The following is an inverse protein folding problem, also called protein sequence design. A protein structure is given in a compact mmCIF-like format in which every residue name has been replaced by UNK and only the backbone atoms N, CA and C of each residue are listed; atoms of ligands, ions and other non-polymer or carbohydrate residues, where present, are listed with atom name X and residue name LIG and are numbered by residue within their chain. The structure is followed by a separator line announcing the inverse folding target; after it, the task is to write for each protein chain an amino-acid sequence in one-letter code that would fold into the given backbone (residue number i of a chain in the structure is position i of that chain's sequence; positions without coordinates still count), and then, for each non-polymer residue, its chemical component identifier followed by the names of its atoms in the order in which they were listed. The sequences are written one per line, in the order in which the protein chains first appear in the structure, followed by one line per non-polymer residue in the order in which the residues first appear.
data_IF_619877665294
#
_entry.id   IF_619877665294
#
_cell.length_a   1.000
_cell.length_b   1.000
_cell.length_c   1.000
_cell.angle_alpha   90.00
_cell.angle_beta   90.00
_cell.angle_gamma   90.00
#
_symmetry.space_group_name_H-M   'P 1'
#
loop_
_entity.id
_entity.type
_entity.pdbx_description
1 polymer ?
#
# COMPACT_ATOMS: atom_id res chain seq x y z
N UNK A 1 -10.50 -17.98 -1.67
CA UNK A 1 -10.77 -17.10 -1.09
C UNK A 1 -11.99 -17.24 -0.90
N UNK A 2 -12.13 -16.98 0.56
CA UNK A 2 -13.63 -16.17 1.33
C UNK A 2 -14.20 -15.14 0.98
N UNK A 3 -15.57 -15.09 0.33
CA UNK A 3 -15.83 -13.26 0.21
C UNK A 3 -15.38 -12.01 1.01
N UNK A 4 -15.75 -12.41 1.97
CA UNK A 4 -14.67 -11.43 2.94
C UNK A 4 -13.44 -11.38 2.78
N UNK A 5 -12.38 -11.69 2.28
CA UNK A 5 -10.97 -11.73 2.18
C UNK A 5 -10.85 -10.92 0.81
N UNK A 6 -11.92 -10.99 0.02
CA UNK A 6 -12.06 -10.72 -1.45
C UNK A 6 -12.65 -8.99 -0.90
N UNK A 7 -13.25 -8.80 -0.18
CA UNK A 7 -13.30 -7.50 0.10
C UNK A 7 -12.83 -6.59 0.92
N UNK A 8 -12.20 -7.36 2.16
CA UNK A 8 -11.10 -6.51 3.27
C UNK A 8 -9.64 -6.48 1.75
N UNK A 9 -9.26 -7.33 0.58
CA UNK A 9 -8.64 -7.06 -0.17
C UNK A 9 -8.93 -5.34 -1.06
N UNK A 10 -10.47 -5.69 -1.50
CA UNK A 10 -10.80 -3.95 -2.26
C UNK A 10 -10.79 -2.96 -1.63
N UNK A 11 -11.47 -3.01 -0.34
CA UNK A 11 -11.15 -2.05 0.97
C UNK A 11 -9.81 -1.52 0.89
N UNK A 12 -8.88 -2.26 1.41
CA UNK A 12 -7.32 -1.96 1.17
C UNK A 12 -6.86 -1.12 -0.18
N UNK A 13 -6.91 -1.66 -1.29
CA UNK A 13 -6.78 -1.34 -2.52
C UNK A 13 -7.23 0.01 -2.78
N UNK A 14 -9.05 0.41 -2.73
CA UNK A 14 -9.10 1.43 -2.80
C UNK A 14 -8.42 2.52 -1.84
N UNK A 15 -8.35 2.35 -0.48
CA UNK A 15 -7.10 3.26 -0.18
C UNK A 15 -5.69 3.09 -0.35
N UNK A 16 -5.22 2.38 -0.53
CA UNK A 16 -3.84 2.59 -1.59
C UNK A 16 -4.08 3.37 -2.91
N UNK A 17 -4.65 3.04 -3.77
CA UNK A 17 -4.49 3.37 -4.65
C UNK A 17 -5.21 5.11 -4.67
N UNK A 18 -5.93 5.50 -3.72
CA UNK A 18 -6.23 7.04 -3.56
C UNK A 18 -5.18 7.12 -2.79
N UNK A 19 -4.44 7.00 -2.05
CA UNK A 19 -2.79 7.08 -1.55
C UNK A 19 -1.78 7.63 -2.38
N UNK A 20 -1.69 6.93 -3.58
CA UNK A 20 -1.05 6.82 -4.41
C UNK A 20 -0.83 7.92 -5.55
N UNK A 21 -2.56 8.11 -5.73
CA UNK A 21 -2.60 9.43 -7.09
C UNK A 21 -2.74 10.67 -5.80
N UNK A 22 -3.23 10.63 -4.85
CA UNK A 22 -2.78 11.88 -3.88
C UNK A 22 -1.26 12.39 -3.94
N UNK A 23 -0.75 11.58 -3.15
CA UNK A 23 0.84 11.53 -3.25
C UNK A 23 1.67 11.57 -5.05
N UNK A 24 1.06 11.14 -5.65
CA UNK A 24 2.12 11.71 -6.88
C UNK A 24 1.42 12.91 -7.70
N UNK A 25 0.47 12.99 -7.29
CA UNK A 25 -0.37 14.66 -7.77
C UNK A 25 -0.07 15.85 -6.67
N UNK A 26 0.29 15.80 -5.42
CA UNK A 26 1.50 16.52 -4.81
C UNK A 26 2.81 16.66 -5.13
N UNK A 27 4.03 15.58 -5.43
CA UNK A 27 4.74 15.47 -5.50
C UNK A 27 5.17 16.33 -7.30
N UNK A 28 4.26 15.61 -8.41
CA UNK A 28 4.36 16.00 -9.35
C UNK A 28 4.50 17.73 -9.92
N UNK A 29 3.15 18.25 -8.62
CA UNK A 29 2.62 19.89 -9.00
C UNK A 29 4.20 20.39 -8.38
N UNK A 30 4.61 19.97 -7.26
CA UNK A 30 5.85 20.76 -6.58
C UNK A 30 6.91 20.52 -7.32
N UNK A 31 7.55 19.37 -7.80
CA UNK A 31 9.04 19.29 -8.64
C UNK A 31 8.68 18.71 -10.23
N UNK A 32 8.53 19.93 -11.13
CA UNK A 32 8.80 19.58 -12.19
C UNK A 32 10.18 19.13 -12.88
N UNK A 33 10.35 17.81 -12.84
CA UNK A 33 11.51 17.31 -13.50
C UNK A 33 10.72 15.81 -14.17
N UNK A 34 12.01 15.70 -14.94
CA UNK A 34 11.93 14.56 -16.08
C UNK A 34 11.55 13.48 -15.06
N UNK A 35 12.07 13.26 -13.83
CA UNK A 35 11.87 11.62 -13.36
C UNK A 35 10.90 12.29 -12.28
N UNK A 36 9.74 11.12 -12.57
CA UNK A 36 8.81 10.45 -11.73
C UNK A 36 8.73 10.37 -10.18
N UNK A 37 9.72 11.48 -9.30
CA UNK A 37 9.95 11.03 -8.25
C UNK A 37 8.08 11.38 -7.28
N UNK A 38 6.99 11.44 -7.57
CA UNK A 38 5.70 11.02 -7.17
C UNK A 38 5.88 9.29 -7.22
N UNK A 39 5.86 9.10 -8.15
CA UNK A 39 5.48 7.27 -7.89
C UNK A 39 7.17 6.66 -7.28
N UNK A 40 7.97 7.26 -7.37
CA UNK A 40 9.27 6.59 -6.78
C UNK A 40 9.43 6.70 -5.10
N UNK A 41 8.82 7.90 -4.57
CA UNK A 41 8.58 8.11 -2.98
C UNK A 41 7.65 7.27 -2.90
N UNK A 42 6.15 7.38 -3.76
CA UNK A 42 5.32 6.24 -3.15
C UNK A 42 5.76 4.60 -3.15
N UNK A 43 6.57 4.19 -4.16
CA UNK A 43 7.05 2.66 -3.96
C UNK A 43 8.51 2.70 -2.42
N UNK A 44 9.30 3.47 -2.57
CA UNK A 44 10.07 3.47 -1.62
C UNK A 44 9.00 3.29 -0.52
N UNK A 45 8.30 4.18 -0.10
CA UNK A 45 7.82 4.34 1.38
C UNK A 45 6.93 2.78 1.57
N UNK A 46 5.98 2.73 0.48
CA UNK A 46 4.91 1.67 0.54
C UNK A 46 5.82 0.03 0.68
N UNK A 47 7.04 -0.09 -0.22
CA UNK A 47 7.98 -0.99 0.07
C UNK A 47 8.55 -1.55 1.38
N UNK A 48 8.79 0.05 2.06
CA UNK A 48 9.15 -0.14 3.81
C UNK A 48 8.25 -0.14 4.63
N UNK A 49 7.13 -0.10 4.49
CA UNK A 49 5.92 -0.11 5.21
C UNK A 49 5.20 -1.80 4.98
N UNK A 50 5.68 -2.47 3.95
CA UNK A 50 5.47 -3.56 3.76
C UNK A 50 6.27 -5.03 4.22
N UNK A 51 7.26 -4.16 3.91
CA UNK A 51 9.12 -5.04 4.62
C UNK A 51 8.55 -4.97 6.18
N UNK A 52 8.40 -3.88 7.00
CA UNK A 52 7.61 -4.12 8.60
C UNK A 52 6.55 -4.37 8.31
N UNK A 53 5.26 -4.65 7.85
CA UNK A 53 4.06 -5.26 8.04
C UNK A 53 4.53 -6.78 7.73
N UNK A 54 5.73 -7.54 7.02
CA UNK A 54 5.62 -8.84 6.53
C UNK A 54 6.60 -9.53 8.51
N UNK A 55 7.60 -8.51 8.65
CA UNK A 55 8.29 -8.83 9.94
C UNK A 55 7.19 -8.77 11.06
N UNK A 56 6.04 -7.84 11.71
CA UNK A 56 5.00 -8.35 11.62
C UNK A 56 4.22 -9.31 12.09
N UNK A 57 3.87 -9.69 10.75
CA UNK A 57 3.36 -11.30 10.24
C UNK A 57 4.23 -12.13 11.22
N UNK A 58 5.45 -11.96 10.99
CA UNK A 58 6.36 -13.26 11.11
C UNK A 58 6.00 -13.53 12.51
N UNK A 59 6.16 -12.11 13.17
CA UNK A 59 6.31 -12.39 14.48
C UNK A 59 5.18 -12.68 15.12
N UNK A 60 3.87 -13.22 14.30
CA UNK A 60 2.69 -13.40 14.88
C UNK A 60 1.86 -12.13 15.67
N UNK A 61 2.10 -11.11 15.55
CA UNK A 61 1.47 -9.65 16.00
C UNK A 61 0.44 -9.62 15.20
N UNK A 62 -0.05 -10.20 13.81
CA UNK A 62 -1.01 -9.67 13.00
C UNK A 62 -1.29 -11.57 12.52
N UNK A 63 -2.08 -11.67 13.50
CA UNK A 63 -2.47 -13.04 13.10
C UNK A 63 -3.92 -13.31 12.27
N UNK A 64 -4.92 -12.46 12.77
CA UNK A 64 -6.22 -12.27 11.71
C UNK A 64 -5.73 -12.28 9.97
N UNK A 65 -6.22 -13.06 9.52
CA UNK A 65 -5.88 -13.46 8.43
C UNK A 65 -6.59 -12.38 7.23
N UNK A 66 -7.55 -11.60 7.23
CA UNK A 66 -8.25 -10.43 7.20
C UNK A 66 -7.71 -9.37 6.74
N UNK A 67 -6.78 -8.68 7.92
CA UNK A 67 -6.47 -7.54 8.33
C UNK A 67 -4.94 -7.82 7.51
N UNK A 68 -4.03 -9.23 7.27
CA UNK A 68 -3.06 -9.42 6.47
C UNK A 68 -3.35 -8.93 5.07
N UNK A 69 -4.50 -9.89 4.69
CA UNK A 69 -4.25 -9.52 3.24
C UNK A 69 -5.26 -8.05 2.71
N UNK A 70 -5.86 -7.66 3.66
CA UNK A 70 -6.14 -6.13 3.23
C UNK A 70 -5.11 -4.90 3.57
N UNK A 71 -3.54 -5.40 4.34
CA UNK A 71 -2.98 -4.56 4.42
C UNK A 71 -1.58 -4.86 3.37
N UNK A 72 -1.54 -5.71 3.53
CA UNK A 72 -0.36 -6.82 2.10
C UNK A 72 -1.12 -6.67 1.14
N UNK A 73 -2.09 -7.60 0.67
CA UNK A 73 -2.26 -7.59 -0.85
C UNK A 73 -2.93 -6.49 -1.39
N UNK A 74 -4.53 -5.77 -0.57
CA UNK A 74 -4.81 -5.05 -1.07
C UNK A 74 -4.58 -3.39 -0.59
N UNK A 75 -3.54 -2.78 0.44
CA UNK A 75 -3.17 -1.75 0.71
C UNK A 75 -2.10 -1.12 -0.01
N UNK A 76 -0.90 -1.67 0.16
CA UNK A 76 0.57 -1.78 -0.31
C UNK A 76 0.27 -2.28 -1.73
N UNK A 77 0.06 -3.35 -1.92
CA UNK A 77 -0.15 -3.71 -3.47
C UNK A 77 -0.57 -2.57 -4.54
N UNK A 78 -2.17 -2.04 -4.22
CA UNK A 78 -2.26 -0.70 -5.08
C UNK A 78 -1.84 0.76 -4.64
N UNK A 79 -0.82 0.82 -3.52
CA UNK A 79 0.07 2.09 -3.17
C UNK A 79 1.11 2.35 -3.92
N UNK A 80 2.02 0.67 -4.00
CA UNK A 80 3.57 0.82 -4.66
C UNK A 80 2.61 0.22 -6.17
#
# INVERSE_FOLDING_TARGET
MKFDTMLAIGIGGFIGAILRAYTSGLINNTIKHDIPFGTLSVNLIGSFILGVLIGLIQYNIIENSYIKSLLTTGMMGALT
#
